data_IF_139649220206
#
_entry.id   IF_139649220206
#
_cell.length_a   1.000
_cell.length_b   1.000
_cell.length_c   1.000
_cell.angle_alpha   90.00
_cell.angle_beta   90.00
_cell.angle_gamma   90.00
#
_symmetry.space_group_name_H-M   'P 1'
#
loop_
_entity.id
_entity.type
_entity.pdbx_description
1 polymer ?
#
# COMPACT_ATOMS: atom_id res chain seq x y z
N UNK A 1 29.24 -1.16 61.45
CA UNK A 1 30.57 -1.79 60.20
C UNK A 1 29.54 -2.26 59.29
N UNK A 2 29.89 -2.24 58.02
CA UNK A 2 31.11 -1.73 57.64
C UNK A 2 31.38 -3.12 56.20
N UNK A 3 32.13 -2.72 54.95
CA UNK A 3 33.01 -1.79 54.67
C UNK A 3 33.64 -2.47 52.98
N UNK A 4 33.74 -1.70 52.30
CA UNK A 4 34.97 -1.72 51.03
C UNK A 4 33.71 -1.88 49.91
N UNK A 5 33.73 -0.68 48.85
CA UNK A 5 35.24 -0.50 48.49
C UNK A 5 35.64 -0.99 46.91
N UNK A 6 35.46 -0.10 45.92
CA UNK A 6 35.97 0.69 44.80
C UNK A 6 35.51 1.21 43.63
N UNK A 7 35.91 1.98 43.80
CA UNK A 7 35.29 3.39 42.59
C UNK A 7 36.60 3.19 41.66
N UNK A 8 36.07 3.51 40.26
CA UNK A 8 36.77 3.29 38.95
C UNK A 8 36.11 4.29 38.33
N UNK A 9 36.37 5.76 37.98
CA UNK A 9 35.83 6.30 36.59
C UNK A 9 36.95 8.02 36.87
N UNK A 10 37.49 8.70 35.52
CA UNK A 10 37.84 8.34 34.21
C UNK A 10 38.83 8.63 33.55
N UNK A 11 38.94 7.94 33.05
CA UNK A 11 40.34 8.17 31.93
C UNK A 11 40.13 9.37 31.08
N UNK A 12 40.04 10.17 30.79
CA UNK A 12 40.09 11.04 29.84
C UNK A 12 41.11 11.49 29.35
N UNK A 13 41.59 11.35 27.89
CA UNK A 13 42.35 12.14 26.84
C UNK A 13 41.86 12.65 26.37
N UNK A 14 42.11 13.96 26.38
CA UNK A 14 41.78 15.54 25.98
C UNK A 14 42.90 15.46 24.23
N UNK A 15 42.24 15.16 22.91
CA UNK A 15 43.07 16.04 22.39
C UNK A 15 42.80 16.90 21.94
N UNK A 16 43.85 18.08 22.32
CA UNK A 16 44.14 19.59 21.87
C UNK A 16 44.23 19.89 20.78
N UNK A 17 43.10 19.97 19.90
CA UNK A 17 43.54 20.78 18.60
C UNK A 17 44.01 22.22 18.84
N UNK A 18 45.05 22.03 18.28
CA UNK A 18 45.50 23.74 18.23
C UNK A 18 45.82 23.88 16.56
N UNK A 19 44.40 24.16 16.10
CA UNK A 19 44.63 24.72 14.45
C UNK A 19 45.35 25.66 14.56
N UNK A 20 46.28 25.78 13.05
CA UNK A 20 46.83 27.05 12.52
C UNK A 20 46.14 26.91 11.01
N UNK A 21 45.44 28.21 10.42
CA UNK A 21 44.73 28.30 9.03
C UNK A 21 45.36 28.36 7.81
N UNK A 22 45.39 27.63 7.41
CA UNK A 22 45.87 27.21 5.32
C UNK A 22 46.81 26.59 5.15
N UNK A 23 46.89 25.20 4.77
CA UNK A 23 47.56 23.92 4.31
C UNK A 23 46.50 23.03 3.88
N UNK A 24 46.32 22.67 2.35
CA UNK A 24 45.69 21.53 2.31
C UNK A 24 45.82 20.05 2.69
N UNK A 25 46.18 19.11 3.00
CA UNK A 25 46.09 17.69 3.18
C UNK A 25 46.28 16.98 1.56
N UNK A 26 47.58 17.10 1.54
CA UNK A 26 47.90 16.42 0.53
C UNK A 26 47.86 14.57 0.85
N UNK A 27 47.47 13.90 0.27
CA UNK A 27 47.11 12.49 0.86
C UNK A 27 47.48 11.34 -0.43
N UNK A 28 48.87 11.75 -1.03
CA UNK A 28 49.34 11.07 -1.87
C UNK A 28 50.66 10.58 -0.85
N UNK A 29 50.71 10.83 0.06
CA UNK A 29 52.22 10.22 0.44
C UNK A 29 51.91 10.25 1.92
N UNK A 30 52.36 8.59 2.61
CA UNK A 30 51.97 8.34 4.08
C UNK A 30 53.90 7.99 3.81
N UNK A 31 54.00 8.22 5.19
CA UNK A 31 55.05 7.90 5.90
C UNK A 31 55.10 7.18 7.23
N UNK A 32 55.44 5.75 6.98
CA UNK A 32 55.56 4.74 7.98
C UNK A 32 56.46 4.72 9.57
N UNK A 33 56.67 4.26 10.42
CA UNK A 33 57.25 4.17 11.54
C UNK A 33 58.54 3.68 10.98
N UNK A 34 59.11 3.98 10.35
CA UNK A 34 60.81 3.70 9.74
C UNK A 34 61.63 4.17 8.74
N UNK A 35 60.42 5.69 8.49
CA UNK A 35 61.24 6.84 7.43
C UNK A 35 61.03 6.61 5.67
N UNK A 36 60.17 5.34 5.69
CA UNK A 36 59.88 5.19 4.01
C UNK A 36 59.08 5.51 3.30
N UNK A 37 58.96 6.46 2.97
CA UNK A 37 57.60 7.27 2.00
C UNK A 37 57.08 6.31 0.95
N UNK A 38 55.80 5.88 1.08
CA UNK A 38 55.33 5.26 -0.29
C UNK A 38 54.17 6.50 -0.73
N UNK A 39 54.37 7.00 -2.15
CA UNK A 39 53.60 7.54 -2.75
C UNK A 39 52.78 6.43 -3.48
N UNK A 40 51.36 6.67 -3.18
CA UNK A 40 50.19 6.70 -4.25
C UNK A 40 49.38 7.86 -5.31
N UNK A 41 49.82 7.09 -6.40
CA UNK A 41 48.43 8.09 -7.77
C UNK A 41 47.76 7.55 -7.83
N UNK A 42 46.51 8.19 -7.38
CA UNK A 42 44.68 7.70 -7.53
C UNK A 42 43.89 7.66 -9.36
N UNK A 43 45.24 6.83 -10.05
CA UNK A 43 44.58 6.84 -11.13
C UNK A 43 44.17 5.20 -11.76
N UNK A 44 44.54 4.00 -10.05
CA UNK A 44 44.11 2.76 -10.58
C UNK A 44 43.65 2.00 -9.36
N UNK A 45 42.22 2.64 -9.33
CA UNK A 45 41.21 1.83 -8.29
C UNK A 45 40.47 0.69 -9.21
N UNK A 46 41.17 0.05 -10.21
CA UNK A 46 40.67 -1.41 -10.69
C UNK A 46 41.49 -2.80 -9.99
N UNK A 47 42.90 -2.37 -10.37
CA UNK A 47 44.34 -3.43 -9.45
C UNK A 47 44.00 -3.29 -8.21
N UNK A 48 43.66 -2.34 -7.54
CA UNK A 48 43.48 -2.76 -6.04
C UNK A 48 42.31 -3.93 -5.38
N UNK A 49 41.18 -3.43 -6.20
CA UNK A 49 40.67 -4.96 -5.81
C UNK A 49 40.66 -6.28 -6.40
N UNK A 50 41.47 -6.47 -7.14
CA UNK A 50 42.38 -7.91 -7.89
C UNK A 50 43.24 -8.35 -6.58
N UNK A 51 44.20 -7.53 -6.10
CA UNK A 51 45.14 -7.84 -5.48
C UNK A 51 44.75 -7.50 -4.02
N UNK A 52 44.04 -6.89 -3.10
CA UNK A 52 43.45 -7.53 -1.94
C UNK A 52 43.03 -8.88 -1.33
N UNK A 53 42.24 -8.97 -2.32
CA UNK A 53 41.45 -10.50 -2.34
C UNK A 53 42.43 -11.27 -3.16
N UNK A 54 43.75 -11.26 -3.75
CA UNK A 54 44.54 -11.54 -4.53
C UNK A 54 46.19 -11.94 -3.97
N UNK A 55 46.61 -11.47 -3.42
CA UNK A 55 48.00 -10.96 -3.21
C UNK A 55 49.00 -10.91 -1.93
N UNK A 56 48.12 -11.68 -0.80
CA UNK A 56 48.41 -12.14 0.83
C UNK A 56 49.35 -12.99 1.05
N UNK A 57 50.62 -13.43 0.59
CA UNK A 57 51.53 -14.69 0.71
C UNK A 57 52.23 -14.15 1.77
N UNK A 58 52.29 -14.34 3.23
CA UNK A 58 53.07 -15.26 4.16
C UNK A 58 53.40 -16.30 3.62
N UNK A 59 55.05 -16.43 3.44
CA UNK A 59 55.45 -17.21 3.07
C UNK A 59 55.85 -18.20 4.59
N UNK A 60 55.15 -19.13 5.05
CA UNK A 60 55.01 -19.75 5.94
C UNK A 60 54.63 -21.38 5.79
N UNK A 61 55.30 -22.24 5.16
CA UNK A 61 54.99 -23.22 4.76
C UNK A 61 54.45 -24.32 5.58
N UNK A 62 52.90 -24.91 4.95
CA UNK A 62 52.04 -25.97 5.70
C UNK A 62 51.63 -26.31 4.86
N UNK A 63 51.94 -27.69 4.08
CA UNK A 63 51.20 -29.11 3.66
C UNK A 63 49.83 -28.99 2.93
N UNK A 64 49.98 -29.70 1.37
CA UNK A 64 48.93 -29.30 0.77
C UNK A 64 47.34 -29.42 0.97
N UNK A 65 47.07 -28.27 0.64
CA UNK A 65 45.14 -28.61 0.71
C UNK A 65 44.84 -27.88 -0.83
N UNK A 66 44.65 -29.17 -1.78
CA UNK A 66 44.88 -29.22 -3.55
C UNK A 66 43.41 -27.74 -3.61
N UNK A 67 43.24 -27.45 -4.98
CA UNK A 67 42.20 -26.65 -5.29
C UNK A 67 41.37 -27.14 -5.27
N UNK A 68 40.57 -26.46 -4.18
CA UNK A 68 38.82 -27.25 -4.29
C UNK A 68 38.11 -25.84 -4.60
N UNK A 69 37.83 -25.12 -5.57
CA UNK A 69 37.13 -24.25 -5.62
C UNK A 69 35.66 -24.26 -4.60
N UNK A 70 36.29 -22.93 -4.48
CA UNK A 70 34.69 -22.83 -3.84
C UNK A 70 33.50 -22.57 -4.51
N UNK A 71 32.68 -23.45 -4.26
CA UNK A 71 31.04 -23.28 -4.82
C UNK A 71 30.58 -21.93 -3.91
N UNK A 72 30.62 -21.03 -4.48
CA UNK A 72 29.71 -19.48 -4.06
C UNK A 72 28.77 -20.30 -3.42
N UNK A 73 28.70 -19.51 -2.19
CA UNK A 73 27.33 -19.74 -1.15
C UNK A 73 26.20 -19.49 -2.16
N UNK A 74 25.01 -20.00 -1.66
CA UNK A 74 23.99 -20.03 -2.61
C UNK A 74 23.22 -18.93 -2.54
N UNK A 75 23.07 -17.95 -3.23
CA UNK A 75 22.50 -16.52 -3.39
C UNK A 75 20.77 -16.26 -3.64
N UNK A 76 20.03 -15.99 -2.72
CA UNK A 76 18.85 -15.58 -2.90
C UNK A 76 18.16 -15.16 -3.71
N UNK A 77 17.19 -15.42 -4.69
CA UNK A 77 16.89 -14.64 -6.52
C UNK A 77 15.92 -13.57 -5.52
N UNK A 78 15.94 -12.57 -6.51
CA UNK A 78 15.21 -11.86 -6.42
C UNK A 78 14.06 -11.47 -6.11
N UNK A 79 13.55 -10.66 -5.14
CA UNK A 79 12.09 -10.13 -4.99
C UNK A 79 11.38 -9.47 -6.64
N UNK A 80 10.16 -9.65 -6.94
CA UNK A 80 9.20 -9.10 -8.12
C UNK A 80 8.27 -8.24 -7.47
N UNK A 81 7.61 -7.22 -7.93
CA UNK A 81 6.63 -6.69 -7.76
C UNK A 81 5.80 -6.90 -8.61
N UNK A 82 4.61 -6.87 -8.65
CA UNK A 82 3.26 -7.27 -10.25
C UNK A 82 2.27 -6.06 -9.23
N UNK A 83 1.57 -4.93 -10.47
CA UNK A 83 0.45 -4.38 -9.95
C UNK A 83 -0.65 -4.69 -10.44
N UNK A 84 -1.60 -5.15 -9.30
CA UNK A 84 -2.61 -6.23 -10.15
C UNK A 84 -4.01 -5.06 -10.40
N UNK A 85 -4.79 -4.98 -11.17
CA UNK A 85 -5.99 -3.92 -11.68
C UNK A 85 -7.46 -4.81 -11.00
N UNK A 86 -7.73 -4.90 -10.00
CA UNK A 86 -9.05 -5.57 -9.84
C UNK A 86 -10.56 -5.04 -9.75
N UNK A 87 -11.61 -5.10 -9.78
CA UNK A 87 -12.81 -4.50 -9.76
C UNK A 87 -13.03 -4.30 -7.82
N UNK A 88 -14.05 -3.47 -7.71
CA UNK A 88 -14.57 -2.88 -6.36
C UNK A 88 -15.05 -3.67 -5.67
N UNK A 89 -15.87 -4.44 -6.57
CA UNK A 89 -16.80 -5.48 -6.13
C UNK A 89 -16.28 -7.04 -5.22
N UNK A 90 -14.92 -7.40 -5.94
CA UNK A 90 -14.13 -8.29 -6.05
C UNK A 90 -13.19 -7.95 -4.68
N UNK A 91 -12.39 -6.35 -5.07
CA UNK A 91 -12.03 -5.61 -3.37
C UNK A 91 -13.27 -6.14 -2.04
N UNK A 92 -13.92 -5.82 -2.26
CA UNK A 92 -15.13 -5.94 -0.93
C UNK A 92 -15.29 -7.57 -0.65
N UNK A 93 -15.63 -8.07 -1.95
CA UNK A 93 -16.29 -9.60 -0.99
C UNK A 93 -14.74 -10.50 -1.11
N UNK A 94 -13.42 -10.08 -1.23
CA UNK A 94 -12.28 -11.23 -2.27
C UNK A 94 -13.24 -12.31 -3.28
N UNK A 95 -11.96 -12.32 -3.87
CA UNK A 95 -11.68 -13.29 -4.99
C UNK A 95 -10.36 -14.02 -5.05
N UNK A 96 -10.65 -15.19 -6.30
CA UNK A 96 -9.69 -15.82 -6.70
C UNK A 96 -9.62 -15.48 -8.09
N UNK A 97 -8.33 -14.66 -8.75
CA UNK A 97 -7.96 -14.59 -9.68
C UNK A 97 -6.54 -15.55 -10.18
N UNK A 98 -6.81 -15.62 -11.29
CA UNK A 98 -5.62 -16.16 -11.97
C UNK A 98 -4.59 -14.98 -12.64
N UNK A 99 -3.66 -15.14 -12.37
CA UNK A 99 -2.17 -14.43 -13.31
C UNK A 99 -1.63 -15.31 -13.93
N UNK A 100 -0.64 -14.66 -15.12
CA UNK A 100 0.02 -15.20 -15.73
C UNK A 100 1.25 -14.46 -15.73
N UNK A 101 2.64 -15.37 -14.98
CA UNK A 101 3.79 -14.89 -14.56
C UNK A 101 5.11 -15.50 -15.57
N UNK A 102 5.42 -14.25 -16.24
CA UNK A 102 6.50 -14.88 -17.15
C UNK A 102 7.62 -15.30 -15.98
N UNK A 103 8.19 -16.01 -15.69
CA UNK A 103 9.49 -16.66 -15.30
C UNK A 103 10.24 -17.47 -16.01
N UNK A 104 11.61 -16.70 -16.40
CA UNK A 104 12.30 -16.89 -16.85
C UNK A 104 11.96 -17.84 -18.61
N UNK A 105 11.41 -16.95 -18.91
CA UNK A 105 10.63 -17.54 -20.51
C UNK A 105 9.74 -18.62 -20.70
N UNK A 106 9.00 -18.99 -19.32
CA UNK A 106 7.97 -20.05 -19.26
C UNK A 106 6.54 -18.69 -18.83
N UNK A 107 5.93 -18.94 -19.21
CA UNK A 107 4.44 -18.52 -18.72
C UNK A 107 3.56 -19.21 -17.60
N UNK A 108 4.01 -19.21 -16.33
CA UNK A 108 3.40 -20.46 -15.63
C UNK A 108 1.76 -19.02 -14.95
N UNK A 109 -0.03 -20.03 -15.12
CA UNK A 109 -0.80 -19.36 -14.38
C UNK A 109 -0.64 -19.92 -13.25
N UNK A 110 -0.77 -18.95 -12.58
CA UNK A 110 -1.11 -19.24 -10.90
C UNK A 110 -2.26 -18.42 -9.98
N UNK A 111 -3.05 -19.07 -9.24
CA UNK A 111 -4.01 -18.86 -8.53
C UNK A 111 -3.82 -18.26 -7.58
N UNK A 112 -4.11 -16.58 -7.42
CA UNK A 112 -4.45 -15.61 -6.86
C UNK A 112 -5.26 -15.33 -5.65
N UNK A 113 -5.41 -16.00 -4.47
CA UNK A 113 -6.63 -15.28 -3.19
C UNK A 113 -6.50 -14.48 -3.14
N UNK A 114 -7.27 -13.48 -3.24
CA UNK A 114 -7.42 -11.73 -2.89
C UNK A 114 -8.35 -12.34 -1.41
N UNK A 115 -7.97 -11.59 -0.35
CA UNK A 115 -8.38 -11.19 0.72
C UNK A 115 -9.80 -10.52 0.74
N UNK A 116 -11.05 -10.56 1.14
CA UNK A 116 -12.04 -9.52 1.05
C UNK A 116 -11.58 -8.24 2.00
N UNK A 117 -12.52 -7.14 1.61
CA UNK A 117 -11.87 -5.90 2.44
C UNK A 117 -10.63 -5.28 1.98
N UNK A 118 -9.72 -5.73 1.14
CA UNK A 118 -8.69 -5.07 0.62
C UNK A 118 -8.52 -3.93 0.11
N UNK A 119 -7.66 -2.91 0.27
CA UNK A 119 -7.99 -1.54 -0.47
C UNK A 119 -6.52 -1.42 -1.14
N UNK A 120 -7.13 -0.29 -2.57
CA UNK A 120 -5.53 0.07 -3.10
C UNK A 120 -4.54 0.06 -2.11
N UNK A 121 -3.37 -0.41 -2.99
CA UNK A 121 -1.68 -0.23 -2.34
C UNK A 121 -1.67 -1.86 -1.34
N UNK A 122 -2.41 -2.30 -1.01
CA UNK A 122 -2.81 -3.31 -0.30
C UNK A 122 -1.50 -4.59 -1.23
N UNK A 123 -0.90 -5.16 -0.67
CA UNK A 123 0.24 -5.85 -1.07
C UNK A 123 -0.17 -7.70 -0.56
N UNK A 124 -0.22 -8.56 -1.57
CA UNK A 124 -0.19 -10.18 -1.19
C UNK A 124 1.40 -10.81 -1.61
N UNK A 125 1.82 -11.80 -1.02
CA UNK A 125 2.91 -11.95 -1.02
C UNK A 125 2.63 -13.27 -1.61
N UNK A 126 3.41 -13.91 -2.59
CA UNK A 126 3.36 -15.14 -2.94
C UNK A 126 5.15 -15.74 -3.15
N UNK A 127 5.35 -16.70 -1.82
CA UNK A 127 6.40 -17.18 -1.28
C UNK A 127 7.17 -18.10 -2.80
N UNK A 128 8.61 -17.90 -2.89
CA UNK A 128 8.92 -18.45 -3.82
C UNK A 128 9.14 -18.43 -5.23
N UNK A 129 7.57 -16.96 -5.77
CA UNK A 129 6.98 -17.06 -6.93
C UNK A 129 7.94 -15.61 -7.48
N UNK A 130 8.80 -15.42 -6.98
CA UNK A 130 10.33 -14.45 -7.60
C UNK A 130 11.08 -15.06 -8.36
N UNK A 131 12.17 -14.09 -8.58
CA UNK A 131 13.31 -14.60 -9.27
C UNK A 131 13.73 -15.89 -9.31
N UNK A 132 14.34 -17.16 -10.18
CA UNK A 132 15.47 -18.03 -10.06
C UNK A 132 16.31 -17.24 -9.71
N UNK A 133 17.21 -18.15 -8.49
CA UNK A 133 18.24 -17.85 -7.95
C UNK A 133 19.54 -17.57 -8.74
N UNK A 134 20.13 -16.73 -8.85
CA UNK A 134 21.61 -16.87 -9.62
C UNK A 134 22.78 -17.71 -8.98
N UNK A 135 22.63 -18.41 -7.97
CA UNK A 135 24.01 -19.34 -7.56
C UNK A 135 22.61 -20.33 -6.64
N UNK A 136 21.86 -21.26 -7.33
CA UNK A 136 21.43 -22.55 -6.88
C UNK A 136 20.49 -22.27 -5.27
N UNK A 137 20.37 -21.28 -5.17
CA UNK A 137 19.47 -21.33 -3.92
C UNK A 137 18.49 -20.88 -4.08
N UNK A 138 17.69 -20.28 -2.75
CA UNK A 138 16.24 -20.18 -3.52
C UNK A 138 15.58 -19.15 -4.10
N UNK A 139 14.33 -19.30 -5.41
CA UNK A 139 13.96 -17.99 -5.75
C UNK A 139 13.39 -16.59 -4.53
N UNK A 140 13.34 -16.15 -5.06
CA UNK A 140 12.97 -14.87 -4.86
C UNK A 140 11.03 -14.98 -4.43
N UNK A 141 10.58 -13.69 -3.99
CA UNK A 141 8.81 -13.95 -3.64
C UNK A 141 8.54 -12.68 -4.82
N UNK A 142 7.12 -13.21 -4.80
CA UNK A 142 6.31 -11.99 -5.85
C UNK A 142 5.49 -11.25 -4.89
N UNK A 143 5.57 -10.03 -4.68
CA UNK A 143 4.26 -9.39 -3.87
C UNK A 143 3.89 -8.69 -5.29
N UNK A 144 2.54 -8.74 -5.24
CA UNK A 144 1.03 -8.44 -5.92
C UNK A 144 0.62 -6.93 -5.44
N UNK A 145 1.11 -5.81 -5.72
CA UNK A 145 -0.23 -4.43 -5.74
C UNK A 145 -1.19 -4.62 -5.98
N UNK A 146 -2.24 -4.49 -5.13
CA UNK A 146 -3.38 -4.07 -5.88
C UNK A 146 -3.90 -2.86 -6.08
N UNK A 147 -4.58 -2.58 -7.37
CA UNK A 147 -5.11 -1.17 -7.52
C UNK A 147 -6.45 -1.76 -7.66
N UNK A 148 -7.41 -0.91 -6.72
CA UNK A 148 -9.03 -1.39 -6.57
C UNK A 148 -9.51 -0.13 -8.31
N UNK A 149 -10.32 -0.63 -9.34
CA UNK A 149 -10.66 0.00 -10.06
C UNK A 149 -11.94 0.72 -9.36
N UNK A 150 -12.16 2.18 -9.51
CA UNK A 150 -13.63 3.12 -8.80
C UNK A 150 -14.96 2.69 -9.82
N UNK A 151 -15.80 1.82 -8.58
CA UNK A 151 -17.45 1.26 -9.25
C UNK A 151 -18.23 2.40 -9.42
N UNK A 152 -18.81 2.89 -10.76
CA UNK A 152 -19.64 4.08 -10.93
C UNK A 152 -20.70 4.52 -9.84
N UNK A 153 -21.49 3.56 -9.18
CA UNK A 153 -22.36 4.02 -8.09
C UNK A 153 -21.61 4.02 -6.92
N UNK A 154 -20.82 3.15 -6.41
CA UNK A 154 -19.99 2.43 -4.81
C UNK A 154 -19.01 3.49 -4.85
N UNK A 155 -19.22 4.27 -3.45
CA UNK A 155 -18.13 5.05 -2.96
C UNK A 155 -17.63 3.89 -1.63
N UNK A 156 -16.49 3.71 -1.62
CA UNK A 156 -16.16 3.16 -0.23
C UNK A 156 -15.90 4.83 0.69
N UNK A 157 -15.83 4.89 1.75
CA UNK A 157 -14.87 5.64 2.74
C UNK A 157 -14.81 4.49 3.96
N UNK A 158 -13.11 4.29 4.01
CA UNK A 158 -12.78 2.98 4.86
C UNK A 158 -13.68 2.22 5.01
N UNK A 159 -14.45 1.64 5.91
CA UNK A 159 -15.25 -0.02 6.30
C UNK A 159 -16.85 0.53 5.29
N UNK A 160 -17.43 1.65 5.51
CA UNK A 160 -18.73 2.09 4.92
C UNK A 160 -18.82 2.22 3.60
N UNK A 161 -19.70 2.64 2.79
CA UNK A 161 -20.25 1.96 1.23
C UNK A 161 -21.50 2.92 1.36
N UNK A 162 -20.99 4.02 -0.01
CA UNK A 162 -21.96 5.22 0.18
C UNK A 162 -22.73 5.03 -1.57
N UNK A 163 -23.79 4.88 -1.51
CA UNK A 163 -24.60 4.80 -2.63
C UNK A 163 -25.74 6.04 -3.08
N UNK A 164 -25.18 6.49 -4.19
CA UNK A 164 -26.40 7.79 -4.49
C UNK A 164 -28.17 6.82 -4.90
N UNK A 165 -29.58 7.14 -4.25
CA UNK A 165 -29.78 5.99 -4.77
C UNK A 165 -31.20 7.69 -5.46
N UNK A 166 -31.42 7.49 -6.54
CA UNK A 166 -32.27 8.52 -6.68
C UNK A 166 -34.15 7.97 -6.80
N UNK A 167 -34.74 8.68 -6.10
CA UNK A 167 -36.24 8.67 -5.67
C UNK A 167 -37.05 9.76 -6.25
N UNK A 168 -37.96 9.09 -6.75
CA UNK A 168 -39.33 10.58 -6.98
C UNK A 168 -39.89 11.28 -5.99
N UNK A 169 -40.41 12.85 -6.24
CA UNK A 169 -41.11 13.40 -5.41
C UNK A 169 -42.40 12.56 -4.47
N UNK A 170 -42.90 11.74 -5.53
CA UNK A 170 -44.20 10.84 -4.54
C UNK A 170 -43.69 10.21 -3.50
N UNK A 171 -42.53 9.19 -3.50
CA UNK A 171 -41.49 8.51 -2.75
C UNK A 171 -41.24 9.27 -1.73
N UNK A 172 -40.39 10.21 -2.05
CA UNK A 172 -39.55 11.35 -0.94
C UNK A 172 -41.20 12.07 0.08
N UNK A 173 -41.87 12.19 -0.69
CA UNK A 173 -43.22 12.49 0.38
C UNK A 173 -43.82 12.20 0.89
N UNK A 174 -44.54 10.99 0.55
CA UNK A 174 -45.59 9.78 0.88
C UNK A 174 -44.60 8.94 1.65
N UNK A 175 -43.50 8.59 1.60
CA UNK A 175 -42.52 7.18 2.03
C UNK A 175 -42.72 6.45 0.84
N UNK A 176 -41.98 5.37 0.63
CA UNK A 176 -41.89 4.45 -0.21
C UNK A 176 -40.91 2.93 -0.04
N UNK A 177 -41.11 1.95 0.22
CA UNK A 177 -40.62 1.36 0.00
C UNK A 177 -39.93 0.58 -1.26
N UNK A 178 -38.31 0.74 -1.47
CA UNK A 178 -37.37 0.77 -2.05
C UNK A 178 -36.49 -0.76 -2.46
N UNK A 179 -36.13 -0.98 -3.17
CA UNK A 179 -34.92 -2.03 -3.59
C UNK A 179 -33.65 -1.16 -3.87
N UNK A 180 -32.44 -1.71 -3.17
CA UNK A 180 -31.34 -0.96 -3.24
C UNK A 180 -30.41 -2.05 -3.31
N UNK A 181 -29.43 -1.75 -4.71
CA UNK A 181 -28.28 -3.04 -4.65
C UNK A 181 -27.37 -2.76 -3.32
N UNK A 182 -26.67 -4.09 -3.13
CA UNK A 182 -25.79 -4.00 -2.03
C UNK A 182 -24.68 -4.76 -2.49
N UNK A 183 -23.16 -4.11 -1.41
CA UNK A 183 -22.13 -4.22 -2.46
C UNK A 183 -21.85 -5.85 -2.41
N UNK A 184 -23.19 -6.98 -1.70
CA UNK A 184 -22.83 -8.34 -1.45
C UNK A 184 -22.95 -8.62 -2.79
N UNK A 185 -23.87 -8.03 -3.45
CA UNK A 185 -24.55 -8.44 -5.15
C UNK A 185 -25.48 -8.61 -5.10
N UNK A 186 -26.92 -8.46 -4.08
CA UNK A 186 -28.13 -8.74 -3.99
C UNK A 186 -28.92 -7.46 -3.66
N UNK A 187 -30.13 -7.23 -3.93
CA UNK A 187 -30.84 -6.38 -4.21
C UNK A 187 -31.78 -6.37 -2.04
N UNK A 188 -31.50 -5.30 -1.44
CA UNK A 188 -32.11 -5.81 -0.68
C UNK A 188 -33.26 -4.32 -0.36
N UNK A 189 -34.66 -4.97 0.15
CA UNK A 189 -35.54 -3.82 0.04
C UNK A 189 -35.89 -3.05 1.47
N UNK A 190 -36.14 -1.79 1.70
CA UNK A 190 -35.86 -0.58 2.87
C UNK A 190 -36.73 0.40 2.61
N UNK A 191 -37.32 0.94 3.63
CA UNK A 191 -37.93 1.84 3.53
C UNK A 191 -37.47 3.01 3.68
N UNK A 192 -38.47 3.89 2.96
CA UNK A 192 -37.91 5.27 2.53
C UNK A 192 -38.64 6.01 3.59
N UNK A 193 -39.29 6.42 4.72
CA UNK A 193 -39.63 7.45 5.52
C UNK A 193 -40.29 8.90 4.25
N UNK A 194 -41.72 8.97 4.84
CA UNK A 194 -42.34 9.96 4.27
C UNK A 194 -41.78 11.79 4.63
N UNK A 195 -41.52 12.58 3.82
CA UNK A 195 -40.77 13.52 4.07
C UNK A 195 -39.24 13.63 4.42
N UNK A 196 -38.82 12.28 3.58
CA UNK A 196 -37.19 12.41 3.31
C UNK A 196 -36.83 13.75 2.60
N UNK A 197 -35.75 14.38 2.67
CA UNK A 197 -35.19 15.05 2.23
C UNK A 197 -33.83 14.50 0.89
N UNK A 198 -33.47 15.27 0.08
CA UNK A 198 -32.71 14.70 -0.69
C UNK A 198 -31.25 15.32 -0.13
N UNK A 199 -30.34 14.29 -0.09
CA UNK A 199 -29.18 14.53 0.36
C UNK A 199 -29.10 13.65 1.88
N UNK A 200 -30.13 12.96 2.38
CA UNK A 200 -30.23 12.21 3.62
C UNK A 200 -29.85 11.10 3.70
N UNK A 201 -29.29 10.73 4.45
CA UNK A 201 -28.48 9.74 4.34
C UNK A 201 -29.64 8.32 5.32
N UNK A 202 -29.62 7.30 4.86
CA UNK A 202 -29.90 6.25 5.25
C UNK A 202 -29.22 5.16 5.67
N UNK A 203 -29.34 4.88 6.75
CA UNK A 203 -28.10 3.22 7.28
C UNK A 203 -28.44 2.19 6.68
N UNK A 204 -27.95 1.51 6.11
CA UNK A 204 -28.35 -0.17 6.34
C UNK A 204 -27.15 -1.18 6.90
N UNK A 205 -27.54 -1.25 7.94
CA UNK A 205 -26.39 -1.60 8.81
C UNK A 205 -25.61 -3.14 8.52
N UNK A 206 -24.20 -3.20 8.37
CA UNK A 206 -23.65 -4.21 8.26
C UNK A 206 -23.46 -4.75 6.78
N UNK A 207 -23.96 -3.84 5.89
CA UNK A 207 -24.09 -3.74 4.38
C UNK A 207 -22.56 -3.00 3.82
N UNK A 208 -21.54 -2.75 4.24
CA UNK A 208 -20.88 -2.07 4.48
C UNK A 208 -19.41 -3.54 3.75
N UNK A 209 -18.30 -2.84 4.03
CA UNK A 209 -17.25 -3.76 3.79
C UNK A 209 -16.81 -4.61 4.96
N UNK A 210 -16.68 -5.55 5.10
CA UNK A 210 -15.79 -6.40 6.19
C UNK A 210 -14.75 -6.14 6.62
N UNK A 211 -14.59 -6.20 8.08
CA UNK A 211 -13.06 -5.07 8.68
C UNK A 211 -12.22 -6.44 8.45
N UNK A 212 -10.78 -5.61 8.21
CA UNK A 212 -9.87 -7.11 8.13
C UNK A 212 -9.61 -8.10 9.81
N UNK A 213 -10.34 -7.64 11.20
CA UNK A 213 -10.19 -8.44 11.87
C UNK A 213 -11.24 -9.63 12.39
N UNK A 214 -12.19 -9.45 11.20
CA UNK A 214 -12.77 -10.31 11.23
C UNK A 214 -14.19 -10.03 12.81
N UNK A 215 -13.98 -8.85 13.32
CA UNK A 215 -15.11 -8.28 14.01
C UNK A 215 -16.08 -7.93 13.40
N UNK A 216 -16.50 -7.83 12.14
CA UNK A 216 -17.74 -7.57 11.35
C UNK A 216 -17.59 -6.71 10.13
N UNK A 217 -18.72 -5.96 9.94
CA UNK A 217 -19.08 -4.91 8.34
C UNK A 217 -18.96 -3.44 9.32
N UNK A 218 -18.35 -2.90 7.81
CA UNK A 218 -19.09 -1.44 7.74
C UNK A 218 -20.78 -1.93 7.25
N UNK A 219 -21.03 -0.37 7.33
CA UNK A 219 -22.48 -0.24 6.85
C UNK A 219 -22.70 0.41 5.55
N UNK A 220 -23.80 -0.01 4.92
CA UNK A 220 -24.08 1.24 3.80
C UNK A 220 -25.26 2.60 3.48
N UNK A 221 -24.56 3.53 3.29
CA UNK A 221 -25.51 4.65 3.24
C UNK A 221 -26.17 4.88 2.19
N UNK A 222 -27.39 4.95 2.24
CA UNK A 222 -28.66 5.35 0.61
C UNK A 222 -28.51 6.40 1.20
N UNK A 223 -27.43 7.45 -0.06
CA UNK A 223 -27.92 9.02 0.01
C UNK A 223 -28.64 9.30 -1.31
N UNK A 224 -29.89 9.46 -0.34
CA UNK A 224 -31.80 9.67 -1.05
C UNK A 224 -31.27 11.26 -2.23
N UNK A 225 -31.44 10.77 -3.78
CA UNK A 225 -30.99 12.29 -4.38
C UNK A 225 -32.89 12.30 -5.09
N UNK A 226 -33.29 13.49 -4.78
CA UNK A 226 -35.22 13.68 -5.80
C UNK A 226 -34.75 13.64 -6.90
N UNK A 227 -35.33 12.76 -7.76
CA UNK A 227 -34.88 13.58 -9.20
C UNK A 227 -36.58 13.28 -9.79
N UNK A 228 -36.50 14.54 -10.64
CA UNK A 228 -37.87 14.77 -11.12
C UNK A 228 -38.31 14.21 -12.30
N UNK A 229 -39.18 14.17 -13.37
CA UNK A 229 -39.03 13.58 -14.31
C UNK A 229 -38.78 14.56 -15.35
N UNK A 230 -38.11 13.86 -16.50
CA UNK A 230 -37.66 15.03 -17.17
C UNK A 230 -38.50 15.38 -18.58
N UNK A 231 -40.25 15.10 -18.22
CA UNK A 231 -40.70 15.87 -18.96
C UNK A 231 -42.45 15.74 -18.14
N UNK A 232 -42.75 17.10 -18.15
CA UNK A 232 -44.42 16.86 -17.22
C UNK A 232 -45.09 17.75 -18.66
N UNK A 233 -46.65 17.51 -18.36
CA UNK A 233 -47.32 18.45 -18.89
C UNK A 233 -47.83 19.52 -18.16
N UNK A 234 -49.32 19.84 -18.65
CA UNK A 234 -49.40 21.32 -18.31
C UNK A 234 -50.52 20.86 -17.04
N UNK A 235 -51.23 19.62 -16.34
CA UNK A 235 -51.96 19.63 -15.82
C UNK A 235 -51.49 19.37 -14.27
N UNK A 236 -49.93 18.75 -14.70
CA UNK A 236 -48.79 18.20 -13.81
C UNK A 236 -48.39 19.46 -12.85
N UNK A 237 -47.96 20.46 -13.99
CA UNK A 237 -47.60 21.80 -13.64
C UNK A 237 -48.39 22.25 -12.85
N UNK A 238 -49.59 22.52 -13.04
CA UNK A 238 -50.60 23.12 -11.88
C UNK A 238 -50.89 22.79 -10.91
N UNK A 239 -50.90 21.22 -10.85
CA UNK A 239 -50.98 20.41 -9.49
C UNK A 239 -49.86 20.86 -8.54
N UNK A 240 -48.61 20.76 -9.17
CA UNK A 240 -47.17 21.38 -8.48
C UNK A 240 -47.54 22.88 -8.24
N UNK A 241 -47.93 23.89 -8.78
CA UNK A 241 -48.30 25.32 -8.51
C UNK A 241 -49.31 25.14 -7.41
N UNK A 242 -50.27 24.28 -7.24
CA UNK A 242 -51.83 24.20 -6.42
C UNK A 242 -50.68 24.21 -5.08
N UNK A 243 -49.76 22.80 -5.24
CA UNK A 243 -49.35 22.05 -3.64
C UNK A 243 -48.24 22.87 -3.70
N UNK A 244 -47.87 23.97 -4.22
CA UNK A 244 -46.86 25.06 -3.61
C UNK A 244 -47.50 26.57 -3.04
N UNK A 245 -48.29 26.58 -3.53
CA UNK A 245 -49.37 27.31 -2.64
C UNK A 245 -49.88 27.43 -1.59
N UNK A 246 -49.76 25.81 -1.05
CA UNK A 246 -50.69 25.22 -0.22
C UNK A 246 -49.52 25.01 0.56
N UNK A 247 -48.29 25.27 0.20
CA UNK A 247 -47.12 24.63 1.21
C UNK A 247 -45.81 25.51 1.17
N UNK A 248 -46.41 26.89 1.75
CA UNK A 248 -45.13 27.68 1.39
C UNK A 248 -43.62 27.57 1.94
N UNK A 249 -42.77 27.17 0.92
CA UNK A 249 -41.06 27.14 1.57
C UNK A 249 -40.29 27.92 0.43
N UNK A 250 -39.08 27.89 1.53
CA UNK A 250 -38.46 28.96 0.63
C UNK A 250 -37.11 28.58 1.07
N UNK A 251 -36.35 27.16 0.65
CA UNK A 251 -35.37 27.02 1.47
C UNK A 251 -34.03 27.46 1.04
N UNK A 252 -33.97 28.29 0.18
CA UNK A 252 -32.61 29.48 0.28
C UNK A 252 -33.17 31.12 1.12
N UNK A 253 -34.07 30.98 2.10
CA UNK A 253 -33.66 32.26 2.93
C UNK A 253 -32.67 32.12 3.84
N UNK A 254 -32.21 31.57 4.48
CA UNK A 254 -31.03 31.30 5.32
C UNK A 254 -29.78 31.41 4.38
N UNK A 255 -29.54 31.82 3.13
CA UNK A 255 -28.64 31.54 2.40
C UNK A 255 -28.16 33.39 2.33
N UNK A 256 -28.64 34.16 2.93
CA UNK A 256 -28.36 35.58 2.59
C UNK A 256 -28.77 35.94 3.76
#
# INVERSE_FOLDING_TARGET
GGAGGGGFRPGGDSYTYRGRPGGGFDYSTFTGPGGEQVHYEFNDLGDIFGDLFGMGGVKGRAKGFGGKGGKSAPIRGADRTYAMEIDFLDAVRGATTKIALDAGGKTEKINVKIPAGVKTGSKIRLAGKGEPSPNHGPPGDLYIEIKVRPHPYFTRQDDDIYLQVPITLEEAVNGAAIEVPTVEGTKLKMKVPAGTQSGQKLRLKGKGVPHRDGSGHGDQYVVVQIQLPPHLDKESRNLIEEFSKRNPYHPREKLF
#
